data_IF_468323827630
#
_entry.id   IF_468323827630
#
_cell.length_a   1.000
_cell.length_b   1.000
_cell.length_c   1.000
_cell.angle_alpha   90.00
_cell.angle_beta   90.00
_cell.angle_gamma   90.00
#
_symmetry.space_group_name_H-M   'P 1'
#
loop_
_entity.id
_entity.type
_entity.pdbx_description
1 polymer ?
#
# COMPACT_ATOMS: atom_id res chain seq x y z
N UNK A 1 -3.68 -8.40 0.73
CA UNK A 1 -3.74 -7.54 2.06
C UNK A 1 -4.17 -5.94 1.30
N UNK A 2 -5.01 -5.10 1.77
CA UNK A 2 -4.80 -3.99 1.39
C UNK A 2 -4.84 -3.33 2.53
N UNK A 3 -3.84 -2.11 2.70
CA UNK A 3 -3.17 -0.94 3.35
C UNK A 3 -3.91 -0.18 3.08
N UNK A 4 -4.78 0.33 3.90
CA UNK A 4 -5.42 1.95 3.94
C UNK A 4 -4.39 3.42 4.48
N UNK A 5 -4.06 3.95 3.54
CA UNK A 5 -3.45 4.78 3.90
C UNK A 5 -3.60 6.44 3.88
N UNK A 6 -3.48 7.71 5.00
CA UNK A 6 -4.13 8.60 5.14
C UNK A 6 -2.89 9.37 5.60
N UNK A 7 -1.98 10.84 4.27
CA UNK A 7 -0.97 11.43 4.70
C UNK A 7 -1.46 12.80 4.71
N UNK A 8 -1.57 13.99 5.61
CA UNK A 8 -2.02 14.91 5.52
C UNK A 8 -1.03 15.87 4.85
N UNK A 9 0.22 16.14 5.13
CA UNK A 9 1.25 17.09 4.29
C UNK A 9 2.38 17.40 3.79
N UNK A 10 2.63 15.54 3.47
CA UNK A 10 3.73 14.77 2.71
C UNK A 10 3.58 14.09 1.51
N UNK A 11 2.60 13.92 0.43
CA UNK A 11 1.25 12.83 -0.22
C UNK A 11 2.69 12.85 -1.36
N UNK A 12 3.13 14.23 -1.91
CA UNK A 12 3.81 13.64 -2.92
C UNK A 12 5.29 12.89 -2.76
N UNK A 13 6.13 13.54 -1.74
CA UNK A 13 7.35 12.82 -1.39
C UNK A 13 7.57 11.64 -0.86
N UNK A 14 6.03 10.93 -0.22
CA UNK A 14 6.14 10.12 0.10
C UNK A 14 5.37 9.05 -1.16
N UNK A 15 5.03 9.45 -2.22
CA UNK A 15 4.56 8.74 -3.55
C UNK A 15 5.67 8.39 -4.39
N UNK A 16 6.78 9.60 -4.17
CA UNK A 16 7.85 9.62 -5.10
C UNK A 16 9.55 8.53 -4.44
N UNK A 17 9.11 8.62 -3.67
CA UNK A 17 10.40 7.66 -2.47
C UNK A 17 9.51 6.42 -2.85
N UNK A 18 7.97 6.18 -2.57
CA UNK A 18 7.17 4.54 -2.74
C UNK A 18 7.52 4.06 -4.18
N UNK A 19 7.92 4.99 -5.34
CA UNK A 19 8.14 4.83 -6.59
C UNK A 19 9.41 4.52 -6.56
N UNK A 20 10.51 5.52 -6.08
CA UNK A 20 11.71 4.96 -6.04
C UNK A 20 12.19 3.60 -5.34
N UNK A 21 11.50 3.24 -4.51
CA UNK A 21 11.66 1.89 -3.70
C UNK A 21 11.31 0.67 -4.57
N UNK A 22 10.64 0.56 -5.85
CA UNK A 22 10.87 0.01 -6.96
C UNK A 22 11.86 -0.46 -7.47
N UNK A 23 12.87 0.30 -7.27
CA UNK A 23 14.24 -0.23 -7.97
C UNK A 23 15.07 -1.46 -6.52
N UNK A 24 14.71 -1.46 -6.00
CA UNK A 24 14.89 -2.40 -4.63
C UNK A 24 13.99 -3.56 -4.30
N UNK A 25 12.87 -3.68 -4.86
CA UNK A 25 12.44 -4.97 -5.10
C UNK A 25 12.87 -6.33 -5.09
N UNK A 26 12.93 -7.48 -4.88
CA UNK A 26 12.91 -8.63 -5.40
C UNK A 26 12.67 -8.90 -6.91
N UNK A 27 13.47 -9.42 -7.51
CA UNK A 27 13.46 -9.59 -9.06
C UNK A 27 12.59 -10.33 -9.40
N UNK A 28 11.69 -11.34 -8.44
CA UNK A 28 10.56 -12.07 -9.00
C UNK A 28 8.99 -11.69 -9.05
N UNK A 29 8.40 -12.10 -9.95
CA UNK A 29 7.28 -11.59 -10.01
C UNK A 29 5.97 -11.14 -9.23
N UNK A 30 6.44 -11.41 -7.93
CA UNK A 30 5.18 -10.88 -6.64
C UNK A 30 5.88 -9.51 -6.40
N UNK A 31 6.22 -8.92 -7.21
CA UNK A 31 6.98 -7.71 -6.95
C UNK A 31 6.02 -6.39 -7.41
N UNK A 32 4.53 -7.15 -7.44
CA UNK A 32 3.51 -5.93 -7.27
C UNK A 32 3.15 -5.22 -6.53
N UNK A 33 2.73 -4.03 -6.94
CA UNK A 33 2.49 -2.63 -6.07
C UNK A 33 2.11 -3.07 -4.51
N UNK A 34 1.54 -4.27 -4.31
CA UNK A 34 0.88 -4.85 -2.59
C UNK A 34 2.10 -4.93 -2.06
N UNK A 35 2.94 -6.11 -2.55
CA UNK A 35 4.34 -6.50 -1.81
C UNK A 35 4.72 -5.46 -1.49
N UNK A 36 4.99 -4.46 -2.56
CA UNK A 36 6.10 -3.54 -2.64
C UNK A 36 6.01 -2.73 -1.32
N UNK A 37 4.14 -2.34 -1.27
CA UNK A 37 4.21 -1.02 -0.66
C UNK A 37 4.25 -1.61 0.92
N UNK A 38 3.99 -2.87 1.39
CA UNK A 38 4.12 -3.34 2.54
C UNK A 38 5.33 -3.51 3.16
N UNK A 39 6.61 -4.01 2.03
CA UNK A 39 7.87 -3.68 2.37
C UNK A 39 8.04 -2.24 2.52
N UNK A 40 7.75 -1.22 1.80
CA UNK A 40 7.88 0.04 2.32
C UNK A 40 7.83 1.07 3.07
N UNK A 41 6.45 0.66 3.95
CA UNK A 41 5.49 1.08 4.82
C UNK A 41 6.58 0.76 5.96
N UNK A 42 6.97 -0.95 5.90
CA UNK A 42 7.69 -0.88 7.31
C UNK A 42 9.13 -0.92 7.13
N UNK A 43 10.12 -0.50 6.02
CA UNK A 43 10.97 0.21 5.80
C UNK A 43 10.74 1.67 6.81
N UNK A 44 9.70 2.39 6.41
CA UNK A 44 10.00 3.60 6.98
C UNK A 44 9.26 3.93 8.02
N UNK A 45 8.49 2.95 8.51
CA UNK A 45 7.46 3.32 10.27
C UNK A 45 8.30 2.31 10.95
N UNK A 46 8.91 1.65 10.82
CA UNK A 46 9.97 0.32 11.74
C UNK A 46 11.52 1.18 12.17
N UNK A 47 12.16 0.82 13.62
CA UNK A 47 13.44 0.82 13.51
C UNK A 47 14.46 0.32 12.67
N UNK A 48 15.52 0.57 12.39
CA UNK A 48 16.40 0.17 11.18
C UNK A 48 16.70 -0.91 12.36
N UNK A 49 17.05 -2.40 11.87
CA UNK A 49 17.69 -3.41 12.12
C UNK A 49 16.44 -4.15 13.04
N UNK A 50 15.61 -4.31 13.10
CA UNK A 50 14.53 -5.25 13.33
C UNK A 50 14.78 -6.70 12.78
N UNK A 51 15.02 -7.35 13.31
CA UNK A 51 15.60 -8.68 13.18
C UNK A 51 14.30 -9.44 12.61
N UNK A 52 12.66 -9.27 12.37
CA UNK A 52 11.84 -9.52 12.40
C UNK A 52 11.51 -8.82 11.12
N UNK A 53 11.77 -7.47 10.53
CA UNK A 53 11.73 -7.31 9.29
C UNK A 53 12.62 -7.74 8.36
N UNK A 54 14.07 -8.68 8.65
CA UNK A 54 14.78 -9.49 7.74
C UNK A 54 14.29 -10.27 7.78
N UNK A 55 13.44 -11.11 8.41
CA UNK A 55 12.80 -12.82 8.08
C UNK A 55 11.58 -12.18 7.38
N UNK A 56 10.55 -11.55 7.64
CA UNK A 56 9.49 -11.06 6.31
C UNK A 56 10.19 -10.69 5.34
N UNK A 57 11.41 -10.12 4.85
CA UNK A 57 11.82 -9.63 3.86
C UNK A 57 12.61 -11.07 3.17
N UNK A 58 13.15 -11.91 4.01
CA UNK A 58 13.29 -13.13 3.47
C UNK A 58 12.40 -14.10 2.46
N UNK A 59 10.86 -14.53 3.13
CA UNK A 59 9.69 -14.46 2.68
C UNK A 59 9.21 -14.07 1.33
N UNK A 60 9.80 -13.13 1.52
CA UNK A 60 9.18 -11.77 0.47
C UNK A 60 10.42 -12.25 -0.92
N UNK A 61 11.40 -12.33 -0.63
CA UNK A 61 12.55 -12.28 -1.48
C UNK A 61 12.61 -14.45 -2.30
N UNK A 62 12.06 -14.96 -1.37
CA UNK A 62 11.92 -16.12 -1.39
C UNK A 62 10.40 -16.91 -2.41
N UNK A 63 9.47 -15.73 -2.48
CA UNK A 63 8.15 -15.73 -2.96
C UNK A 63 7.74 -16.50 -4.08
N UNK A 64 7.55 -17.95 -4.01
CA UNK A 64 7.15 -18.40 -5.40
C UNK A 64 5.72 -18.42 -5.68
N UNK A 65 4.79 -18.00 -4.62
CA UNK A 65 3.76 -18.31 -5.05
C UNK A 65 3.02 -17.17 -4.18
N UNK A 66 1.21 -16.99 -4.86
CA UNK A 66 0.37 -15.87 -4.34
C UNK A 66 0.40 -16.44 -2.56
N UNK A 67 0.64 -17.70 -2.25
CA UNK A 67 0.74 -18.50 -1.19
C UNK A 67 2.30 -17.58 -0.15
N UNK A 68 2.93 -17.63 -0.41
CA UNK A 68 3.98 -16.81 0.04
C UNK A 68 4.29 -15.10 0.42
N UNK A 69 3.51 -14.82 -0.81
CA UNK A 69 3.24 -13.59 -0.59
C UNK A 69 1.80 -13.40 0.29
N UNK A 70 0.99 -14.59 0.77
CA UNK A 70 0.47 -14.14 1.70
C UNK A 70 0.88 -14.22 2.94
N UNK A 71 1.47 -14.90 3.09
CA UNK A 71 2.63 -14.87 4.38
C UNK A 71 3.59 -13.93 4.76
N UNK A 72 4.16 -13.47 3.80
CA UNK A 72 5.18 -12.13 3.68
C UNK A 72 3.79 -10.96 4.33
N UNK A 73 2.88 -10.39 3.59
CA UNK A 73 1.72 -9.63 3.63
C UNK A 73 1.55 -10.30 5.49
N UNK A 74 1.56 -11.05 5.90
CA UNK A 74 0.68 -11.53 6.84
C UNK A 74 1.92 -11.28 8.37
N UNK A 75 3.23 -11.21 8.08
CA UNK A 75 4.63 -10.93 8.48
C UNK A 75 4.15 -9.87 8.94
N UNK A 76 4.38 -8.76 8.26
CA UNK A 76 4.52 -7.40 7.80
C UNK A 76 3.62 -7.07 9.09
N UNK A 77 2.16 -7.26 8.85
CA UNK A 77 0.88 -7.28 9.56
C UNK A 77 1.34 -7.10 10.85
N UNK A 78 1.72 -8.53 11.43
CA UNK A 78 2.29 -8.63 12.68
C UNK A 78 3.27 -7.87 13.40
N UNK A 79 4.20 -7.14 12.15
CA UNK A 79 5.32 -6.91 12.37
C UNK A 79 5.08 -5.15 13.50
N UNK A 80 3.71 -4.64 11.86
CA UNK A 80 3.30 -3.22 12.56
C UNK A 80 2.53 -3.48 13.35
N UNK A 81 1.55 -4.80 13.66
CA UNK A 81 0.53 -4.66 14.98
C UNK A 81 -0.75 -4.00 14.87
N UNK A 82 -1.42 -3.55 15.76
CA UNK A 82 -2.59 -2.95 16.02
C UNK A 82 -2.38 -1.58 15.91
N UNK A 83 -1.28 -0.93 16.02
CA UNK A 83 -1.32 0.20 15.54
C UNK A 83 -2.10 0.90 14.64
N UNK A 84 -2.29 2.01 14.66
CA UNK A 84 -3.66 2.47 13.27
C UNK A 84 -2.64 4.09 13.19
N UNK A 85 -1.81 4.02 13.74
CA UNK A 85 -1.14 6.06 13.61
C UNK A 85 0.11 5.96 13.80
N UNK A 86 0.80 6.29 12.78
CA UNK A 86 2.48 6.47 13.26
C UNK A 86 2.81 7.46 12.41
N UNK A 87 2.89 8.35 13.15
CA UNK A 87 3.29 9.64 13.08
C UNK A 87 2.41 10.19 12.42
N UNK A 88 3.13 10.92 10.76
CA UNK A 88 2.19 11.12 9.64
C UNK A 88 1.65 10.55 8.93
N UNK A 89 1.67 8.48 9.03
CA UNK A 89 1.14 7.98 8.53
C UNK A 89 -0.05 7.09 8.95
N UNK A 90 -1.49 6.87 8.57
CA UNK A 90 -2.89 6.58 9.16
C UNK A 90 -2.99 4.87 8.40
N UNK A 91 -2.96 3.80 8.76
CA UNK A 91 -3.33 2.66 8.25
C UNK A 91 -4.63 2.25 9.02
N UNK A 92 -5.89 2.69 8.04
CA UNK A 92 -7.23 2.30 8.10
C UNK A 92 -7.58 0.81 8.00
N UNK A 93 -8.56 0.46 8.60
CA UNK A 93 -9.15 -0.80 8.64
C UNK A 93 -9.65 -1.05 7.71
N UNK A 94 -9.87 -1.65 6.32
CA UNK A 94 -11.00 -2.16 5.61
C UNK A 94 -11.99 -2.03 5.86
N UNK A 95 -13.45 -1.14 5.03
CA UNK A 95 -14.67 -1.92 5.48
C UNK A 95 -14.62 -2.92 4.92
N UNK A 96 -15.22 -4.01 5.46
CA UNK A 96 -15.60 -5.54 5.00
C UNK A 96 -16.81 -5.68 5.86
N UNK A 97 -17.92 -5.74 4.10
CA UNK A 97 -19.78 -6.07 4.85
C UNK A 97 -18.99 -8.10 4.70
N UNK A 98 -18.42 -8.31 5.64
CA UNK A 98 -18.72 -9.55 6.28
C UNK A 98 -20.52 -10.20 6.78
N UNK A 99 -21.17 -10.82 5.47
CA UNK A 99 -22.52 -10.74 5.44
C UNK A 99 -23.14 -11.62 7.09
N UNK A 100 -22.54 -11.29 8.43
CA UNK A 100 -23.15 -11.89 9.44
C UNK A 100 -22.58 -10.55 10.50
N UNK A 101 -21.88 -9.60 10.42
CA UNK A 101 -21.36 -8.74 10.96
C UNK A 101 -20.74 -7.57 10.60
N UNK A 102 -21.42 -6.43 10.88
CA UNK A 102 -20.81 -5.04 10.10
C UNK A 102 -19.66 -4.39 11.01
N UNK A 103 -18.30 -5.11 10.79
CA UNK A 103 -17.19 -4.88 11.39
C UNK A 103 -17.04 -3.09 10.41
N UNK A 104 -17.35 -2.64 11.39
CA UNK A 104 -16.74 -0.57 11.07
C UNK A 104 -15.80 -0.36 10.90
N UNK A 105 -15.65 -0.65 9.67
CA UNK A 105 -14.03 -0.29 8.57
C UNK A 105 -14.00 1.17 8.91
N UNK A 106 -12.77 1.90 8.99
CA UNK A 106 -12.43 3.38 8.83
C UNK A 106 -11.94 4.04 8.07
N UNK A 107 -11.82 3.27 7.11
CA UNK A 107 -11.66 3.94 5.24
C UNK A 107 -12.23 2.79 3.68
N UNK A 108 -12.36 3.72 3.08
CA UNK A 108 -12.76 3.25 1.63
C UNK A 108 -11.43 3.35 0.68
N UNK A 109 -11.52 2.11 -0.19
CA UNK A 109 -10.37 2.05 -1.00
C UNK A 109 -11.19 2.54 -2.52
N UNK A 110 -10.85 3.94 -3.40
CA UNK A 110 -11.46 4.38 -3.95
C UNK A 110 -10.62 3.49 -5.37
N UNK A 111 -11.92 2.79 -6.21
CA UNK A 111 -11.25 3.05 -7.76
C UNK A 111 -11.23 3.49 -8.38
N UNK A 112 -10.58 4.43 -9.26
CA UNK A 112 -10.45 5.19 -10.18
C UNK A 112 -11.56 5.48 -10.81
N UNK A 113 -12.55 4.32 -12.07
CA UNK A 113 -12.96 4.17 -12.16
C UNK A 113 -14.75 4.54 -11.68
N UNK A 114 -14.88 4.34 -10.39
CA UNK A 114 -16.03 4.63 -9.91
C UNK A 114 -16.32 6.05 -9.24
N UNK A 115 -14.91 6.87 -8.91
CA UNK A 115 -14.83 8.09 -8.74
C UNK A 115 -14.74 9.12 -9.91
N UNK A 116 -14.56 8.55 -11.23
CA UNK A 116 -14.30 9.48 -12.18
C UNK A 116 -12.74 10.47 -11.65
N UNK A 117 -12.23 9.54 -11.12
CA UNK A 117 -10.71 10.25 -10.56
C UNK A 117 -10.72 11.58 -9.58
N UNK A 118 -11.83 11.60 -9.43
CA UNK A 118 -12.15 12.96 -8.36
C UNK A 118 -11.33 12.22 -7.11
N UNK A 119 -10.46 13.31 -6.31
CA UNK A 119 -10.34 13.41 -4.96
C UNK A 119 -11.26 13.73 -3.87
N UNK A 120 -10.89 12.81 -2.75
CA UNK A 120 -11.74 13.48 -1.64
C UNK A 120 -11.18 14.71 -1.33
N UNK A 121 -12.08 15.70 -0.42
CA UNK A 121 -12.02 17.19 0.11
C UNK A 121 -11.05 17.02 1.55
N UNK A 122 -11.11 15.90 1.81
CA UNK A 122 -11.05 15.77 3.21
C UNK A 122 -9.56 14.81 3.71
N UNK A 123 -9.43 13.86 3.69
CA UNK A 123 -8.17 13.06 3.46
C UNK A 123 -7.80 12.16 2.74
N UNK A 124 -8.49 11.72 1.19
CA UNK A 124 -8.17 10.53 0.82
C UNK A 124 -6.81 10.34 -0.09
N UNK A 125 -6.22 9.73 0.16
CA UNK A 125 -5.08 8.81 -1.00
C UNK A 125 -4.62 7.48 -0.80
N UNK A 126 -5.80 6.81 -1.33
CA UNK A 126 -6.02 5.60 -1.76
C UNK A 126 -6.49 5.34 -3.16
N UNK A 127 -5.38 5.15 -3.70
CA UNK A 127 -5.65 4.89 -5.61
C UNK A 127 -5.25 2.90 -5.57
N UNK A 128 -6.49 2.38 -6.14
CA UNK A 128 -6.25 1.16 -6.37
C UNK A 128 -6.59 0.34 -7.43
N UNK A 129 -5.12 -0.31 -7.56
CA UNK A 129 -5.37 -1.39 -9.20
C UNK A 129 -4.95 -0.16 -10.36
N UNK A 130 -4.19 0.67 -10.14
CA UNK A 130 -3.78 1.29 -11.13
C UNK A 130 -2.85 1.09 -12.13
N UNK A 131 -3.27 0.04 -13.36
CA UNK A 131 -2.92 -0.42 -14.18
C UNK A 131 -2.20 0.18 -15.37
N UNK A 132 -0.95 -0.23 -15.70
CA UNK A 132 -0.32 0.97 -17.23
C UNK A 132 -1.61 0.69 -17.93
N UNK A 133 -2.33 -0.58 -18.52
CA UNK A 133 -2.96 -0.43 -19.75
C UNK A 133 -4.06 0.53 -19.39
N UNK A 134 -4.10 1.18 -18.54
CA UNK A 134 -4.95 1.76 -18.47
C UNK A 134 -5.18 3.62 -18.10
N UNK A 135 -3.82 4.02 -18.64
CA UNK A 135 -3.07 4.83 -18.97
C UNK A 135 -3.98 5.56 -19.56
N UNK A 136 -3.87 7.05 -19.62
CA UNK A 136 -4.31 7.70 -20.93
C UNK A 136 -2.76 8.56 -21.28
N UNK A 137 -2.71 8.70 -22.76
CA UNK A 137 -1.69 9.44 -23.40
C UNK A 137 -2.46 10.50 -23.91
N UNK A 138 -1.78 11.69 -23.01
CA UNK A 138 -2.18 13.39 -23.96
C UNK A 138 -1.05 13.68 -24.40
N UNK A 139 -1.88 14.19 -25.66
CA UNK A 139 -1.06 14.72 -27.05
C UNK A 139 -0.35 15.94 -26.47
N UNK A 140 -0.94 16.92 -25.64
CA UNK A 140 -0.88 18.22 -24.91
C UNK A 140 -0.77 18.12 -23.51
N UNK A 141 0.55 19.03 -22.59
CA UNK A 141 0.56 19.57 -21.60
C UNK A 141 0.49 21.01 -21.52
N UNK A 142 -0.33 21.64 -20.14
CA UNK A 142 -0.98 21.10 -19.48
C UNK A 142 -2.41 20.63 -20.25
N UNK A 143 -2.79 19.28 -19.09
CA UNK A 143 -3.79 19.02 -20.04
C UNK A 143 -5.45 19.65 -19.27
N UNK A 144 -6.35 19.70 -20.14
CA UNK A 144 -6.99 20.88 -20.09
C UNK A 144 -8.67 20.48 -18.39
#
# INVERSE_FOLDING_TARGET
MTILLSIRTWKAQLLESFANSEFRLPPNIYGSDNGALHTYLAEILMPPNRTELRKCNWIYENCRGYGDLFLFENCIRKLLGNSQQFGKVKILRKVSTAFLYCVQGTGWVRDHGLTNSKWSVEDDFMIHNWKAGHQLTYKVTPIP
#
